data_IF_536065546499
#
_entry.id   IF_536065546499
#
_cell.length_a   1.000
_cell.length_b   1.000
_cell.length_c   1.000
_cell.angle_alpha   90.00
_cell.angle_beta   90.00
_cell.angle_gamma   90.00
#
_symmetry.space_group_name_H-M   'P 1'
#
loop_
_entity.id
_entity.type
_entity.pdbx_description
1 polymer ?
#
# COMPACT_ATOMS: atom_id res chain seq x y z
N UNK A 1 -12.70 34.46 -7.00
CA UNK A 1 -11.73 33.29 -7.54
C UNK A 1 -12.75 32.11 -7.81
N UNK A 2 -12.39 31.33 -8.96
CA UNK A 2 -13.27 30.14 -9.63
C UNK A 2 -12.22 29.03 -8.30
N UNK A 3 -12.73 28.52 -7.38
CA UNK A 3 -12.36 27.45 -6.84
C UNK A 3 -11.78 26.50 -7.69
N UNK A 4 -10.30 26.00 -7.49
CA UNK A 4 -9.99 24.70 -8.28
C UNK A 4 -10.46 23.64 -7.70
N UNK A 5 -11.27 22.93 -9.36
CA UNK A 5 -11.68 21.22 -8.32
C UNK A 5 -10.69 20.53 -8.29
N UNK A 6 -10.89 19.37 -7.33
CA UNK A 6 -9.63 18.38 -7.03
C UNK A 6 -9.33 18.14 -8.17
N UNK A 7 -10.03 17.63 -9.45
CA UNK A 7 -9.31 17.18 -10.68
C UNK A 7 -8.23 18.00 -11.03
N UNK A 8 -8.51 19.73 -11.49
CA UNK A 8 -7.60 20.29 -11.45
C UNK A 8 -6.25 20.43 -11.02
N UNK A 9 -6.51 20.46 -9.54
CA UNK A 9 -4.85 20.05 -8.57
C UNK A 9 -4.29 18.85 -8.60
N UNK A 10 -5.43 17.93 -8.80
CA UNK A 10 -4.54 16.14 -9.37
C UNK A 10 -3.09 16.70 -10.30
N UNK A 11 -4.45 16.94 -11.46
CA UNK A 11 -3.75 17.33 -12.96
C UNK A 11 -2.47 18.27 -12.85
N UNK A 12 -1.94 19.31 -12.01
CA UNK A 12 -1.39 20.06 -12.32
C UNK A 12 -0.14 19.65 -11.22
N UNK A 13 -0.48 18.22 -10.37
CA UNK A 13 0.71 17.87 -9.20
C UNK A 13 0.94 16.72 -9.88
N UNK A 14 0.42 16.08 -11.19
CA UNK A 14 1.39 15.15 -11.77
C UNK A 14 1.92 16.07 -13.03
N UNK A 15 1.64 16.79 -13.19
CA UNK A 15 3.12 17.54 -14.17
C UNK A 15 3.95 18.39 -13.26
N UNK A 16 3.92 18.45 -11.88
CA UNK A 16 4.93 19.33 -11.08
C UNK A 16 5.96 17.66 -11.16
N UNK A 17 7.44 18.47 -10.57
CA UNK A 17 8.31 17.68 -10.23
C UNK A 17 7.89 16.90 -9.11
N UNK A 18 7.64 15.55 -9.52
CA UNK A 18 7.28 14.58 -8.79
C UNK A 18 8.65 13.82 -8.05
N UNK A 19 9.82 14.50 -7.88
CA UNK A 19 11.03 14.09 -7.08
C UNK A 19 11.32 15.07 -5.77
N UNK A 20 9.87 16.22 -5.77
CA UNK A 20 9.93 16.91 -4.96
C UNK A 20 9.25 16.77 -3.71
N UNK A 21 9.85 16.05 -2.64
CA UNK A 21 8.91 15.83 -1.19
C UNK A 21 7.39 16.07 -1.53
N UNK A 22 7.03 18.20 -1.20
CA UNK A 22 5.77 18.26 -0.57
C UNK A 22 5.04 18.22 -2.09
N UNK A 23 5.55 18.20 -3.05
CA UNK A 23 4.48 17.57 -4.27
C UNK A 23 3.98 15.98 -4.15
N UNK A 24 4.68 15.48 -3.74
CA UNK A 24 4.57 13.52 -3.45
C UNK A 24 3.80 14.00 -2.27
N UNK A 25 3.99 14.70 -1.28
CA UNK A 25 2.76 14.54 0.08
C UNK A 25 1.49 15.30 -0.27
N UNK A 26 1.39 16.48 -0.86
CA UNK A 26 0.45 17.26 -1.58
C UNK A 26 -0.16 16.01 -2.04
N UNK A 27 0.34 15.16 -3.21
CA UNK A 27 -0.54 14.16 -3.67
C UNK A 27 -1.24 13.05 -3.15
N UNK A 28 -0.45 12.75 -1.78
CA UNK A 28 -0.94 11.67 -1.34
C UNK A 28 -2.53 12.72 0.03
N UNK A 29 -2.13 13.47 -0.04
CA UNK A 29 -3.27 14.17 0.37
C UNK A 29 -4.35 14.40 -0.60
N UNK A 30 -4.29 14.43 -1.77
CA UNK A 30 -4.87 14.23 -2.91
C UNK A 30 -6.03 13.07 -2.87
N UNK A 31 -4.91 12.22 -2.65
CA UNK A 31 -5.53 11.16 -2.41
C UNK A 31 -6.48 10.85 -1.67
N UNK A 32 -6.62 11.11 -0.43
CA UNK A 32 -7.02 10.81 1.14
C UNK A 32 -8.36 11.95 0.56
N UNK A 33 -8.73 13.29 -0.11
CA UNK A 33 -9.16 13.74 -0.56
C UNK A 33 -10.40 13.30 -1.47
N UNK A 34 -10.53 12.71 -2.69
CA UNK A 34 -10.66 12.20 -3.48
C UNK A 34 -11.14 10.58 -3.00
N UNK A 35 -11.34 10.84 -1.89
CA UNK A 35 -11.31 8.84 -1.56
C UNK A 35 -13.00 8.19 -1.48
N UNK A 36 -13.71 9.68 -0.76
CA UNK A 36 -14.98 9.46 -1.11
C UNK A 36 -15.65 9.49 -2.52
N UNK A 37 -15.45 9.99 -3.60
CA UNK A 37 -15.54 10.48 -4.79
C UNK A 37 -15.37 9.66 -5.65
N UNK A 38 -14.31 9.09 -5.71
CA UNK A 38 -13.64 8.39 -6.84
C UNK A 38 -11.96 6.95 -5.62
N UNK A 39 -12.83 6.02 -5.49
CA UNK A 39 -11.89 4.78 -4.35
C UNK A 39 -10.62 4.75 -5.45
N UNK A 40 -10.99 4.74 -7.12
CA UNK A 40 -10.09 3.96 -8.09
C UNK A 40 -9.02 5.26 -8.20
N UNK A 41 -8.89 6.48 -8.38
CA UNK A 41 -8.31 7.51 -8.41
C UNK A 41 -7.33 7.74 -7.41
N UNK A 42 -8.22 7.20 -6.28
CA UNK A 42 -7.59 7.62 -4.42
C UNK A 42 -6.45 6.24 -4.60
N UNK A 43 -6.71 5.30 -4.79
CA UNK A 43 -5.66 4.13 -4.68
C UNK A 43 -4.75 4.17 -5.81
N UNK A 44 -4.95 4.72 -6.96
CA UNK A 44 -4.05 5.17 -8.28
C UNK A 44 -2.61 6.19 -7.74
N UNK A 45 -3.14 7.19 -7.12
CA UNK A 45 -2.76 8.37 -6.39
C UNK A 45 -1.33 7.92 -5.33
N UNK A 46 -2.01 7.14 -4.76
CA UNK A 46 -1.50 6.65 -2.91
C UNK A 46 -0.11 5.51 -3.91
N UNK A 47 -0.76 4.88 -4.87
CA UNK A 47 0.47 3.71 -5.54
C UNK A 47 1.07 4.53 -5.87
N UNK A 48 1.05 5.81 -6.81
CA UNK A 48 2.51 6.28 -7.62
C UNK A 48 2.90 7.17 -6.65
N UNK A 49 2.46 7.66 -5.63
CA UNK A 49 3.07 7.71 -4.04
C UNK A 49 4.36 6.50 -3.37
N UNK A 50 3.78 5.39 -3.40
CA UNK A 50 4.45 4.61 -2.86
C UNK A 50 5.66 4.12 -3.40
N UNK A 51 5.50 4.05 -4.66
CA UNK A 51 6.41 3.51 -5.74
C UNK A 51 7.19 5.06 -5.88
N UNK A 52 6.83 6.47 -6.16
CA UNK A 52 7.76 7.17 -6.27
C UNK A 52 8.61 7.24 -4.93
N UNK A 53 8.12 7.53 -3.78
CA UNK A 53 9.11 7.64 -2.24
C UNK A 53 10.01 6.69 -1.94
N UNK A 54 9.47 5.01 -2.61
CA UNK A 54 10.40 3.99 -2.36
C UNK A 54 11.55 4.20 -3.29
N UNK A 55 11.26 5.29 -4.63
CA UNK A 55 12.67 5.19 -5.41
C UNK A 55 13.47 6.36 -4.89
N UNK A 56 12.98 6.99 -4.36
CA UNK A 56 13.71 8.63 -3.70
C UNK A 56 14.39 8.30 -2.33
N UNK A 57 13.96 7.04 -1.71
CA UNK A 57 14.69 6.22 -0.50
C UNK A 57 16.02 5.93 -0.84
N UNK A 58 16.35 5.72 -2.21
CA UNK A 58 17.96 5.54 -2.60
C UNK A 58 18.82 6.88 -2.09
N UNK A 59 18.08 8.21 -2.06
CA UNK A 59 19.13 8.91 -1.49
C UNK A 59 19.21 9.14 -0.34
N UNK A 60 18.46 8.22 0.50
CA UNK A 60 19.43 8.18 1.89
C UNK A 60 18.86 9.10 2.50
N UNK A 61 17.49 9.98 2.30
CA UNK A 61 16.82 11.24 3.06
C UNK A 61 15.83 10.80 3.84
N UNK A 62 15.57 10.32 4.69
CA UNK A 62 14.66 9.65 5.53
C UNK A 62 12.88 10.44 5.67
N UNK A 63 13.02 11.59 5.14
CA UNK A 63 11.89 12.15 4.57
C UNK A 63 10.77 10.86 3.62
N UNK A 64 11.60 10.40 2.32
CA UNK A 64 11.59 9.69 1.27
C UNK A 64 10.72 8.23 2.44
N UNK A 65 11.46 7.72 2.78
CA UNK A 65 11.07 6.77 3.38
C UNK A 65 10.01 6.82 4.63
N UNK A 66 9.66 7.69 5.54
CA UNK A 66 8.76 7.99 6.21
C UNK A 66 7.17 8.17 5.04
N UNK A 67 7.55 8.97 4.02
CA UNK A 67 6.18 8.84 3.14
C UNK A 67 5.81 7.45 2.47
N UNK A 68 6.90 6.72 1.87
CA UNK A 68 6.27 5.35 1.99
C UNK A 68 5.50 4.97 2.83
N UNK A 69 6.49 4.88 4.10
CA UNK A 69 5.35 4.07 5.10
C UNK A 69 4.00 4.50 5.18
N UNK A 70 3.59 5.80 4.67
CA UNK A 70 2.37 6.88 5.16
C UNK A 70 1.64 6.15 3.90
N UNK A 71 2.39 6.07 2.84
CA UNK A 71 1.18 5.59 1.34
C UNK A 71 1.00 4.06 1.91
N UNK A 72 1.87 3.39 2.20
CA UNK A 72 1.73 1.85 2.74
C UNK A 72 0.56 1.33 3.78
N UNK A 73 0.30 2.37 4.98
CA UNK A 73 -0.80 2.55 6.03
C UNK A 73 -2.12 3.17 5.20
N UNK A 74 -1.94 4.05 4.06
CA UNK A 74 -2.80 4.70 3.95
C UNK A 74 -3.60 3.48 2.81
N UNK A 75 -3.02 2.98 1.70
CA UNK A 75 -3.50 1.70 1.17
C UNK A 75 -3.72 0.97 1.79
N UNK A 76 -3.08 0.37 2.98
CA UNK A 76 -3.51 -0.86 3.82
C UNK A 76 -4.78 -0.42 4.61
N UNK A 77 -4.73 0.59 4.83
CA UNK A 77 -6.21 0.55 5.55
C UNK A 77 -7.49 1.60 4.74
N UNK A 78 -7.41 2.40 4.03
CA UNK A 78 -8.35 2.82 3.18
C UNK A 78 -8.54 2.07 1.94
N UNK A 79 -7.70 1.53 1.53
CA UNK A 79 -8.08 0.78 0.03
C UNK A 79 -8.30 -0.90 0.60
N UNK A 80 -7.99 -1.28 1.94
CA UNK A 80 -7.40 -2.60 2.42
C UNK A 80 -6.46 -3.50 1.65
N UNK A 81 -5.74 -2.58 1.21
CA UNK A 81 -4.66 -3.18 0.40
C UNK A 81 -3.88 -3.87 1.26
N UNK A 82 -3.69 -5.84 1.41
CA UNK A 82 -3.05 -6.72 1.93
C UNK A 82 -1.35 -6.92 1.27
N UNK A 83 -0.69 -6.68 0.11
CA UNK A 83 -0.02 -6.24 0.09
C UNK A 83 0.91 -5.26 0.34
N UNK A 84 0.52 -4.10 0.93
CA UNK A 84 0.77 -3.08 1.45
C UNK A 84 0.71 -3.28 3.13
N UNK A 85 -0.18 -3.54 3.52
CA UNK A 85 -0.24 -4.28 5.14
C UNK A 85 1.15 -5.17 5.43
N UNK A 86 1.30 -5.88 4.58
CA UNK A 86 2.46 -7.12 5.03
C UNK A 86 4.02 -6.18 4.77
N UNK A 87 4.22 -5.35 3.73
CA UNK A 87 5.19 -4.40 3.79
C UNK A 87 5.46 -2.94 4.82
N UNK A 88 4.20 -2.77 5.42
CA UNK A 88 3.92 -1.66 6.51
C UNK A 88 4.64 -2.36 7.66
N UNK A 89 3.71 -3.77 8.40
CA UNK A 89 4.06 -4.37 9.27
C UNK A 89 5.36 -4.73 9.45
N UNK A 90 5.93 -4.70 8.66
CA UNK A 90 7.24 -5.15 8.44
C UNK A 90 8.53 -4.10 8.75
N UNK A 91 7.84 -3.05 8.24
CA UNK A 91 9.06 -2.02 8.46
C UNK A 91 10.34 -1.67 8.94
N UNK A 92 9.43 -2.05 10.70
CA UNK A 92 10.58 -1.93 11.56
C UNK A 92 11.28 -2.88 12.33
N UNK A 93 11.36 -4.09 11.22
CA UNK A 93 11.86 -5.09 11.46
C UNK A 93 13.16 -4.91 11.32
N UNK A 94 14.19 -5.74 11.85
CA UNK A 94 15.38 -6.01 10.81
C UNK A 94 15.51 -7.07 9.67
N UNK A 95 16.57 -6.81 8.84
CA UNK A 95 16.28 -6.99 7.29
C UNK A 95 16.01 -8.92 7.38
N UNK A 96 16.84 -9.44 8.45
CA UNK A 96 16.78 -10.55 8.53
C UNK A 96 15.72 -11.52 9.10
N UNK A 97 14.69 -10.49 9.61
CA UNK A 97 13.90 -11.12 10.48
C UNK A 97 12.28 -10.78 9.60
N UNK A 98 12.43 -10.15 8.61
CA UNK A 98 11.58 -9.85 7.26
C UNK A 98 11.08 -11.29 6.86
N UNK A 99 9.67 -11.58 7.23
CA UNK A 99 9.21 -12.63 6.01
C UNK A 99 8.65 -12.47 4.99
N UNK A 100 8.17 -11.13 4.86
CA UNK A 100 7.45 -10.71 3.15
C UNK A 100 8.30 -10.39 2.20
N UNK A 101 8.94 -9.10 2.28
CA UNK A 101 9.58 -8.34 2.01
C UNK A 101 10.56 -9.21 0.82
N UNK A 102 11.94 -9.99 1.56
CA UNK A 102 12.64 -10.66 0.59
C UNK A 102 12.24 -11.77 -0.16
N UNK A 103 10.67 -12.00 0.25
CA UNK A 103 9.95 -13.46 -0.53
C UNK A 103 8.69 -12.71 -1.58
N UNK A 104 8.80 -11.18 -1.65
CA UNK A 104 7.36 -10.36 -2.15
C UNK A 104 7.34 -10.76 -3.87
N UNK A 105 8.48 -11.03 -3.88
CA UNK A 105 8.34 -11.47 -6.10
C UNK A 105 8.19 -12.75 -6.18
N UNK A 106 8.06 -13.87 -4.89
CA UNK A 106 7.99 -15.35 -5.34
C UNK A 106 6.82 -15.60 -4.96
N UNK A 107 5.65 -14.83 -3.52
CA UNK A 107 4.46 -15.09 -3.19
C UNK A 107 3.56 -13.75 -3.77
N UNK A 108 3.70 -12.41 -4.09
CA UNK A 108 3.30 -12.00 -4.78
C UNK A 108 1.81 -12.06 -5.02
N UNK A 109 2.21 -13.14 -6.29
CA UNK A 109 0.91 -13.92 -6.52
C UNK A 109 -0.57 -14.73 -5.85
N UNK A 110 0.01 -15.24 -4.51
CA UNK A 110 -0.39 -15.31 -3.82
C UNK A 110 -1.41 -14.47 -3.05
N UNK A 111 -0.39 -13.75 -2.30
CA UNK A 111 -0.93 -12.38 -1.89
C UNK A 111 -2.36 -11.69 -2.49
N UNK A 112 -1.83 -11.46 -3.93
CA UNK A 112 -3.06 -11.07 -4.94
C UNK A 112 -3.98 -11.96 -5.09
N UNK A 113 -4.16 -13.38 -4.68
CA UNK A 113 -5.05 -14.39 -4.37
C UNK A 113 -5.94 -14.11 -2.99
N UNK A 114 -4.99 -13.89 -1.75
CA UNK A 114 -5.37 -13.57 -1.20
C UNK A 114 -6.54 -12.23 -0.77
N UNK A 115 -5.85 -11.09 -1.56
CA UNK A 115 -6.80 -10.22 -2.08
C UNK A 115 -8.03 -10.36 -2.41
N UNK A 116 -8.43 -11.06 -3.03
CA UNK A 116 -9.72 -10.99 -3.90
C UNK A 116 -10.77 -11.73 -2.65
N UNK A 117 -10.31 -12.79 -1.83
CA UNK A 117 -11.25 -13.36 -0.79
C UNK A 117 -11.48 -12.02 0.24
N UNK A 118 -10.79 -10.47 0.26
CA UNK A 118 -11.15 -9.77 0.87
C UNK A 118 -12.02 -8.73 0.10
N UNK A 119 -11.96 -8.75 -1.22
CA UNK A 119 -13.08 -7.22 -2.14
C UNK A 119 -13.65 -8.79 -2.32
N UNK A 120 -14.64 -9.90 -1.58
CA UNK A 120 -15.73 -10.39 -2.46
C UNK A 120 -15.86 -11.26 -3.25
N UNK A 121 -14.68 -11.47 -4.23
CA UNK A 121 -14.25 -11.53 -5.71
C UNK A 121 -14.09 -13.42 -5.29
N UNK A 122 -13.84 -14.42 -4.59
CA UNK A 122 -14.01 -15.56 -4.00
C UNK A 122 -14.27 -15.84 -2.75
N UNK A 123 -15.41 -17.21 -2.70
CA UNK A 123 -16.11 -17.61 -0.94
C UNK A 123 -14.88 -18.20 -0.41
N UNK A 124 -14.01 -18.72 -1.23
CA UNK A 124 -12.91 -19.74 -0.73
C UNK A 124 -11.82 -19.61 -1.73
N UNK A 125 -10.67 -20.09 -0.98
CA UNK A 125 -9.39 -20.03 -1.55
C UNK A 125 -8.47 -21.36 -0.55
N UNK A 126 -7.96 -22.15 -1.63
CA UNK A 126 -7.38 -23.67 -0.53
C UNK A 126 -5.98 -23.00 -1.34
N UNK A 127 -5.02 -22.97 -0.64
CA UNK A 127 -3.75 -22.75 -0.64
C UNK A 127 -2.44 -24.14 -0.04
N UNK A 128 -1.81 -25.17 -0.71
CA UNK A 128 -1.17 -25.94 -0.84
C UNK A 128 0.02 -25.29 -1.01
N UNK A 129 1.01 -25.64 -0.32
CA UNK A 129 2.47 -25.18 -0.31
C UNK A 129 3.57 -26.00 0.57
N UNK A 130 4.66 -26.07 -0.16
CA UNK A 130 5.69 -27.05 0.56
C UNK A 130 6.14 -26.58 1.90
N UNK A 131 6.15 -27.62 3.01
CA UNK A 131 6.91 -27.32 4.17
C UNK A 131 7.68 -26.37 4.44
N UNK A 132 7.86 -25.38 5.29
CA UNK A 132 8.75 -24.61 5.71
C UNK A 132 8.75 -23.25 4.93
N UNK A 133 7.64 -23.05 4.03
CA UNK A 133 7.49 -21.69 3.18
C UNK A 133 7.13 -20.49 3.52
N UNK A 134 6.61 -20.47 5.29
CA UNK A 134 5.88 -19.57 5.73
C UNK A 134 4.89 -19.66 5.77
N UNK A 135 4.00 -20.67 4.71
CA UNK A 135 2.36 -20.57 5.00
C UNK A 135 1.35 -20.74 5.83
N UNK A 136 2.17 -20.68 7.63
CA UNK A 136 1.24 -20.47 8.52
C UNK A 136 1.60 -19.06 8.87
N UNK A 137 2.68 -18.51 8.53
CA UNK A 137 3.49 -16.77 9.02
C UNK A 137 2.37 -16.02 7.82
N UNK A 138 1.84 -16.60 6.66
CA UNK A 138 1.09 -15.56 5.98
C UNK A 138 -0.23 -16.04 6.01
N UNK A 139 -0.37 -16.97 6.65
CA UNK A 139 -2.08 -16.70 6.96
C UNK A 139 -2.46 -16.34 8.15
N UNK A 140 -1.65 -16.30 9.69
CA UNK A 140 -1.16 -15.38 10.89
C UNK A 140 -1.52 -13.86 10.34
N UNK A 141 -0.66 -13.36 9.06
CA UNK A 141 -1.20 -11.82 8.32
C UNK A 141 -2.14 -12.02 8.47
N UNK A 142 -2.98 -12.37 7.53
CA UNK A 142 -4.13 -12.39 6.99
C UNK A 142 -4.88 -12.55 7.54
N UNK A 143 -5.17 -13.61 9.07
CA UNK A 143 -6.14 -13.51 9.92
C UNK A 143 -6.16 -12.02 10.64
N UNK A 144 -5.04 -11.64 10.95
CA UNK A 144 -4.59 -10.09 11.53
C UNK A 144 -5.15 -9.02 11.13
N UNK A 145 -4.87 -9.11 9.20
CA UNK A 145 -5.49 -8.13 8.57
C UNK A 145 -6.76 -8.14 8.30
N UNK A 146 -7.58 -9.20 8.49
CA UNK A 146 -9.31 -9.29 8.00
C UNK A 146 -9.63 -8.44 9.81
N UNK A 147 -9.12 -9.27 10.59
CA UNK A 147 -10.05 -9.15 12.11
C UNK A 147 -9.78 -7.27 12.19
N UNK A 148 -8.66 -6.73 11.74
CA UNK A 148 -8.23 -5.07 12.14
C UNK A 148 -9.12 -4.47 10.95
N UNK A 149 -9.77 -5.32 9.72
CA UNK A 149 -10.95 -4.19 8.65
C UNK A 149 -12.05 -4.68 9.32
N UNK A 150 -12.74 -5.83 10.23
CA UNK A 150 -13.87 -6.52 10.01
C UNK A 150 -13.91 -6.59 11.61
N UNK A 151 -13.65 -5.87 12.63
CA UNK A 151 -14.20 -5.96 13.96
C UNK A 151 -16.24 -6.23 14.12
N UNK A 152 -16.19 -7.56 14.76
CA UNK A 152 -17.50 -7.79 15.34
C UNK A 152 -18.04 -6.60 16.42
#
# INVERSE_FOLDING_TARGET
MAQLSNRDIIIRLLKSDLSDYDNLLSLLGMANEVLSEDKELSKKLANKVRFLALRLCSTGDIKYYNLYNQALLFLAQKHKDFDSYLLYVEKDRDPEDRYYQPRRNKIYWLVQKMQRLIDDELDILSISMPPGTGKTTLGEFFISFVMGHYPN
#
